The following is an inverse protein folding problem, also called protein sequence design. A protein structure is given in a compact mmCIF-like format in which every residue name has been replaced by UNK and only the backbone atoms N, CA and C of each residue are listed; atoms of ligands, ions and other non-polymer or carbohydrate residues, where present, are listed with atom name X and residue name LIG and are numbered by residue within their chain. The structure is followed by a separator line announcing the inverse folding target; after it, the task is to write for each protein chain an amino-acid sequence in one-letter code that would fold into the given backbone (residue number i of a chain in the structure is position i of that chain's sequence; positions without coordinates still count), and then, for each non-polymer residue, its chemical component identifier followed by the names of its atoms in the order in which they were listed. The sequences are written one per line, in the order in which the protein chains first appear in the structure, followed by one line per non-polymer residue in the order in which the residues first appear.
data_IF_469257400009
#
_entry.id   IF_469257400009
#
_cell.length_a   1.000
_cell.length_b   1.000
_cell.length_c   1.000
_cell.angle_alpha   90.00
_cell.angle_beta   90.00
_cell.angle_gamma   90.00
#
_symmetry.space_group_name_H-M   'P 1'
#
loop_
_entity.id
_entity.type
_entity.pdbx_description
1 polymer ?
#
# COMPACT_ATOMS: atom_id res chain seq x y z
N UNK A 1 9.72 -10.87 -15.18
CA UNK A 1 8.27 -11.21 -14.86
C UNK A 1 7.52 -9.89 -14.40
N UNK A 2 7.08 -8.95 -15.42
CA UNK A 2 6.40 -7.74 -14.98
C UNK A 2 6.06 -7.10 -14.20
N UNK A 3 7.15 -5.86 -14.18
CA UNK A 3 6.59 -4.52 -13.37
C UNK A 3 5.57 -3.56 -13.34
N UNK A 4 4.07 -4.03 -13.36
CA UNK A 4 3.07 -3.64 -13.21
C UNK A 4 2.32 -4.14 -12.23
N UNK A 5 3.46 -4.27 -11.21
CA UNK A 5 3.04 -4.54 -9.21
C UNK A 5 3.83 -3.32 -8.62
N UNK A 6 4.67 -2.34 -9.60
CA UNK A 6 5.02 -0.89 -8.59
C UNK A 6 4.31 -0.36 -8.45
N UNK A 7 4.49 -0.10 -7.06
CA UNK A 7 3.12 1.41 -6.69
C UNK A 7 4.19 2.25 -5.72
N UNK A 8 4.12 3.18 -5.69
CA UNK A 8 4.32 4.19 -4.37
C UNK A 8 3.83 4.35 -3.36
N UNK A 9 3.76 4.12 -2.08
CA UNK A 9 2.69 4.39 -1.16
C UNK A 9 2.96 5.69 -0.59
N UNK A 10 2.30 7.15 -0.64
CA UNK A 10 1.98 7.93 0.06
C UNK A 10 1.35 8.53 1.29
N UNK A 11 2.20 8.77 2.57
CA UNK A 11 1.61 9.00 3.68
C UNK A 11 2.26 10.22 4.47
N UNK A 12 1.71 11.39 4.77
CA UNK A 12 2.04 12.67 4.94
C UNK A 12 3.35 13.06 3.64
N UNK A 13 4.33 13.62 4.71
CA UNK A 13 5.23 13.84 3.58
C UNK A 13 6.12 13.00 2.92
N UNK A 14 5.97 11.78 3.07
CA UNK A 14 6.61 10.56 2.84
C UNK A 14 6.17 9.91 1.72
N UNK A 15 7.10 9.14 0.93
CA UNK A 15 6.66 8.17 -0.11
C UNK A 15 7.61 7.30 -0.64
N UNK A 16 6.89 5.72 -0.22
CA UNK A 16 8.27 4.80 -0.22
C UNK A 16 7.73 4.19 -1.25
N UNK A 17 8.62 3.33 -2.41
CA UNK A 17 8.37 2.35 -3.07
C UNK A 17 7.78 1.60 -2.52
N UNK A 18 6.82 0.49 -3.98
CA UNK A 18 6.73 -0.95 -2.99
C UNK A 18 6.34 -1.66 -4.20
N UNK A 19 5.84 -3.02 -3.85
CA UNK A 19 5.21 -3.56 -4.78
C UNK A 19 3.81 -4.15 -4.04
N UNK A 20 2.85 -4.57 -5.14
CA UNK A 20 1.60 -4.90 -4.63
C UNK A 20 1.77 -6.54 -4.91
N UNK A 21 2.22 -6.94 -3.65
CA UNK A 21 2.12 -8.36 -3.38
C UNK A 21 0.94 -9.23 -4.15
N UNK A 22 -0.29 -8.89 -3.59
CA UNK A 22 -1.61 -9.46 -4.19
C UNK A 22 -3.02 -8.90 -3.57
N UNK A 23 -3.98 -9.30 -4.81
CA UNK A 23 -5.22 -8.59 -4.59
C UNK A 23 -5.99 -9.75 -3.39
N UNK A 24 -6.41 -9.46 -2.36
CA UNK A 24 -6.79 -10.69 -1.38
C UNK A 24 -8.39 -10.33 -1.19
N UNK A 25 -9.01 -11.33 -2.42
CA UNK A 25 -10.69 -11.71 -2.36
C UNK A 25 -11.26 -10.45 -2.80
N UNK A 26 -12.69 -10.27 -3.19
CA UNK A 26 -13.77 -9.77 -3.90
C UNK A 26 -14.45 -8.29 -3.24
N UNK A 27 -13.13 -7.73 -2.53
CA UNK A 27 -13.57 -6.73 -1.98
C UNK A 27 -12.75 -5.51 -2.02
N UNK A 28 -11.65 -5.40 -2.65
CA UNK A 28 -10.96 -4.22 -2.57
C UNK A 28 -9.89 -4.32 -1.62
N UNK A 29 -9.68 -5.69 -0.90
CA UNK A 29 -7.93 -5.50 -0.13
C UNK A 29 -6.91 -5.90 -0.74
N UNK A 30 -5.77 -5.47 -0.45
CA UNK A 30 -4.73 -5.78 -1.25
C UNK A 30 -3.33 -5.47 -0.01
N UNK A 31 -2.44 -6.60 -0.59
CA UNK A 31 -1.13 -6.64 0.31
C UNK A 31 -0.33 -5.78 -0.64
N UNK A 32 0.37 -5.16 0.42
CA UNK A 32 1.85 -4.59 -0.39
C UNK A 32 2.87 -4.50 0.63
N UNK A 33 3.94 -4.99 -0.44
CA UNK A 33 5.44 -4.99 0.41
C UNK A 33 6.26 -3.09 0.31
N UNK A 34 6.51 -2.74 1.00
CA UNK A 34 6.99 -1.95 0.37
C UNK A 34 8.86 -1.79 0.47
N UNK A 35 9.35 -1.09 0.13
CA UNK A 35 11.32 -1.32 -0.24
C UNK A 35 11.53 -1.02 1.07
N UNK A 36 11.47 -0.31 2.00
CA UNK A 36 11.92 0.48 3.68
C UNK A 36 10.77 0.33 4.39
N UNK A 37 10.96 0.50 5.93
CA UNK A 37 9.89 0.29 6.68
C UNK A 37 9.50 1.55 7.05
N UNK A 38 8.11 1.29 7.26
CA UNK A 38 7.27 2.79 7.25
C UNK A 38 6.46 2.81 8.59
N UNK A 39 7.12 3.34 9.67
CA UNK A 39 6.92 3.45 10.72
C UNK A 39 5.71 4.12 11.30
N UNK A 40 5.60 5.12 10.85
CA UNK A 40 4.21 5.56 10.61
C UNK A 40 2.80 4.95 9.84
N UNK A 41 2.99 4.08 9.73
CA UNK A 41 1.95 3.42 8.96
C UNK A 41 1.74 1.88 10.14
N UNK A 42 0.21 2.11 10.50
CA UNK A 42 -0.20 1.46 11.33
C UNK A 42 -1.87 0.91 10.83
N UNK A 43 -2.27 0.27 11.95
CA UNK A 43 -3.83 -0.37 11.28
C UNK A 43 -4.39 0.99 11.94
N UNK A 44 -5.54 1.61 10.97
CA UNK A 44 -6.67 2.75 11.01
C UNK A 44 -5.61 3.82 10.07
N UNK A 45 -4.55 4.11 9.77
CA UNK A 45 -4.21 4.42 9.03
C UNK A 45 -3.98 4.42 7.41
N UNK A 46 -4.58 5.90 7.20
CA UNK A 46 -5.06 6.65 5.89
C UNK A 46 -3.78 6.41 5.07
N UNK A 47 -3.54 5.86 3.79
CA UNK A 47 -2.31 6.65 3.05
C UNK A 47 -3.13 6.56 1.08
N UNK A 48 -2.03 7.14 0.31
CA UNK A 48 -2.15 7.24 -1.03
C UNK A 48 -1.53 5.95 -1.66
N UNK A 49 -1.66 4.86 -2.56
CA UNK A 49 -1.20 4.64 -3.26
C UNK A 49 -1.30 5.16 -4.66
N UNK A 50 0.03 5.41 -5.32
CA UNK A 50 -0.03 5.98 -6.80
C UNK A 50 0.53 4.41 -7.69
N UNK A 51 -0.22 4.66 -8.89
CA UNK A 51 0.26 3.35 -9.35
C UNK A 51 1.24 3.55 -10.37
N UNK A 52 1.94 2.22 -11.39
CA UNK A 52 3.27 2.57 -12.40
C UNK A 52 2.22 3.35 -13.57
N UNK A 53 1.00 3.98 -13.67
CA UNK A 53 0.80 4.53 -14.75
C UNK A 53 -0.08 6.23 -14.10
N UNK A 54 0.54 6.45 -12.97
CA UNK A 54 0.34 7.59 -12.17
C UNK A 54 -1.10 8.01 -11.58
N UNK A 55 -1.76 6.96 -11.43
CA UNK A 55 -3.44 6.89 -10.96
C UNK A 55 -2.87 6.74 -8.97
N UNK A 56 -3.89 7.38 -8.92
CA UNK A 56 -4.03 7.30 -7.47
C UNK A 56 -5.02 7.14 -6.32
N UNK A 57 -4.93 6.20 -5.53
CA UNK A 57 -5.65 5.54 -5.04
C UNK A 57 -5.54 5.68 -3.67
N UNK A 58 -6.90 6.10 -2.61
CA UNK A 58 -7.10 6.11 -1.45
C UNK A 58 -7.27 4.57 -0.78
N UNK A 59 -6.61 4.72 0.36
CA UNK A 59 -6.71 3.24 0.78
C UNK A 59 -6.48 3.26 2.26
N UNK A 60 -6.78 2.48 3.51
CA UNK A 60 -6.79 2.31 4.82
C UNK A 60 -6.15 0.85 5.02
N UNK A 61 -4.60 1.72 5.89
CA UNK A 61 -4.17 0.17 6.49
C UNK A 61 -4.94 -0.46 7.42
N UNK A 62 -5.42 -2.24 7.17
CA UNK A 62 -6.10 -2.61 8.31
C UNK A 62 -5.40 -3.71 8.90
N UNK A 63 -3.83 -4.09 8.76
CA UNK A 63 -3.37 -4.83 9.40
C UNK A 63 -1.44 -4.72 9.22
N UNK A 64 -1.01 -4.52 9.68
CA UNK A 64 0.68 -4.81 9.61
C UNK A 64 1.09 -5.85 9.80
N UNK A 65 1.51 -6.50 8.28
CA UNK A 65 1.87 -8.47 8.58
C UNK A 65 3.67 -7.79 8.38
N UNK A 66 3.86 -8.87 9.12
CA UNK A 66 5.26 -8.93 9.89
C UNK A 66 5.53 -8.12 10.42
N UNK A 67 7.04 -7.91 11.38
CA UNK A 67 7.55 -7.73 12.35
C UNK A 67 8.43 -5.93 11.88
N UNK A 68 8.69 -6.24 10.57
CA UNK A 68 9.65 -5.54 9.91
C UNK A 68 8.93 -3.89 9.97
N UNK A 69 7.51 -3.89 9.47
CA UNK A 69 6.75 -2.68 9.16
C UNK A 69 6.80 -2.24 7.75
N UNK A 70 7.16 -3.21 6.77
CA UNK A 70 7.55 -3.28 5.18
C UNK A 70 6.41 -3.83 4.78
N UNK A 71 5.58 -4.77 5.01
CA UNK A 71 4.38 -5.53 4.68
C UNK A 71 2.98 -5.24 5.31
N UNK A 72 1.98 -4.94 4.48
CA UNK A 72 0.75 -4.28 5.11
C UNK A 72 -0.21 -5.17 4.35
N UNK A 73 -1.37 -5.25 5.02
CA UNK A 73 -2.79 -5.45 4.50
C UNK A 73 -4.06 -4.38 4.30
N UNK A 74 -3.87 -3.65 3.53
CA UNK A 74 -4.63 -2.48 2.89
C UNK A 74 -5.96 -2.34 2.39
N UNK A 75 -6.85 -1.79 2.76
CA UNK A 75 -8.12 -2.01 2.04
C UNK A 75 -8.54 -0.76 0.95
N UNK A 76 -9.06 -1.21 -0.47
CA UNK A 76 -9.29 0.48 -1.25
C UNK A 76 -10.57 1.14 -0.35
N UNK A 77 -9.79 2.40 -0.48
CA UNK A 77 -11.86 3.26 -0.41
C UNK A 77 -12.48 3.69 -1.34
N UNK A 78 -11.14 4.46 -3.03
CA UNK A 78 -11.53 4.59 -3.19
C UNK A 78 -10.52 5.15 -4.42
N UNK A 79 -10.81 5.89 -5.58
CA UNK A 79 -10.06 7.15 -6.47
C UNK A 79 -9.45 8.03 -6.03
N UNK A 80 -8.36 8.13 -5.72
CA UNK A 80 -8.07 10.15 -5.19
C UNK A 80 -8.22 10.98 -6.21
#
# INVERSE_FOLDING_TARGET
MREFNQIVAHFGDHAVPGELAALEGGRGMLRVTLTEAAPGLSAGSECLLEMHDGAHFRVTVTEALGDEGTEFRMKLVGRA
#
